data_IF_363627418412
#
_entry.id   IF_363627418412
#
_cell.length_a   1.000
_cell.length_b   1.000
_cell.length_c   1.000
_cell.angle_alpha   90.00
_cell.angle_beta   90.00
_cell.angle_gamma   90.00
#
_symmetry.space_group_name_H-M   'P 1'
#
loop_
_entity.id
_entity.type
_entity.pdbx_description
1 polymer ?
#
# COMPACT_ATOMS: atom_id res chain seq x y z
N UNK A 1 -13.05 -8.48 -0.84
CA UNK A 1 -13.97 -9.37 -0.77
C UNK A 1 -14.27 -9.45 0.79
N UNK A 2 -13.46 -9.55 2.01
CA UNK A 2 -13.37 -9.44 3.30
C UNK A 2 -14.55 -8.74 3.74
N UNK A 3 -15.09 -7.98 3.35
CA UNK A 3 -16.15 -6.94 3.85
C UNK A 3 -17.58 -7.65 3.53
N UNK A 4 -17.71 -8.34 2.92
CA UNK A 4 -19.03 -8.35 2.33
C UNK A 4 -19.16 -9.93 3.11
N UNK A 5 -18.46 -10.60 3.74
CA UNK A 5 -18.19 -11.65 4.37
C UNK A 5 -18.42 -11.41 6.02
N UNK A 6 -17.70 -10.12 6.17
CA UNK A 6 -18.05 -9.93 7.47
C UNK A 6 -19.59 -8.99 7.69
N UNK A 7 -20.09 -8.51 6.51
CA UNK A 7 -21.66 -8.40 6.64
C UNK A 7 -22.61 -9.55 6.86
N UNK A 8 -22.25 -10.78 6.20
CA UNK A 8 -23.39 -11.46 6.22
C UNK A 8 -22.73 -12.71 7.77
N UNK A 9 -21.76 -12.55 7.87
CA UNK A 9 -21.89 -13.22 9.32
C UNK A 9 -22.35 -12.23 10.61
N UNK A 10 -22.12 -10.68 10.59
CA UNK A 10 -23.10 -9.90 11.03
C UNK A 10 -24.53 -10.41 11.39
N UNK A 11 -24.93 -10.68 9.97
CA UNK A 11 -26.37 -10.91 9.86
C UNK A 11 -26.92 -12.47 10.43
N UNK A 12 -26.06 -12.99 10.64
CA UNK A 12 -26.41 -14.13 11.03
C UNK A 12 -25.41 -13.90 13.33
N UNK A 13 -25.51 -12.80 13.24
CA UNK A 13 -25.55 -12.58 14.78
C UNK A 13 -23.97 -13.08 15.36
N UNK A 14 -22.97 -13.59 14.40
CA UNK A 14 -22.14 -14.48 14.86
C UNK A 14 -20.77 -13.46 14.98
N UNK A 15 -20.48 -13.16 16.21
CA UNK A 15 -19.39 -11.55 16.19
C UNK A 15 -18.01 -11.75 16.35
N UNK A 16 -17.79 -13.26 16.92
CA UNK A 16 -16.34 -14.16 17.16
C UNK A 16 -16.24 -14.20 15.48
N UNK A 17 -16.97 -14.52 14.52
CA UNK A 17 -16.45 -14.91 12.77
C UNK A 17 -16.60 -13.79 12.47
N UNK A 18 -16.94 -12.31 12.27
CA UNK A 18 -16.97 -11.32 12.40
C UNK A 18 -15.25 -10.59 12.56
N UNK A 19 -15.06 -10.81 13.58
CA UNK A 19 -13.87 -10.42 13.88
C UNK A 19 -12.21 -11.46 13.18
N UNK A 20 -12.77 -12.59 13.20
CA UNK A 20 -11.66 -13.43 12.49
C UNK A 20 -11.74 -13.07 10.92
N UNK A 21 -12.68 -12.83 10.32
CA UNK A 21 -12.43 -12.16 8.63
C UNK A 21 -12.04 -11.36 9.12
N UNK A 22 -12.06 -9.62 9.98
CA UNK A 22 -11.60 -8.51 9.67
C UNK A 22 -9.95 -8.80 9.82
N UNK A 23 -9.43 -9.58 11.20
CA UNK A 23 -8.22 -10.19 11.17
C UNK A 23 -7.37 -10.85 10.09
N UNK A 24 -7.90 -11.61 9.70
CA UNK A 24 -7.99 -12.20 8.11
C UNK A 24 -7.84 -11.29 7.21
N UNK A 25 -8.04 -10.13 6.78
CA UNK A 25 -8.63 -9.27 5.41
C UNK A 25 -7.51 -8.38 5.73
N UNK A 26 -7.08 -8.39 7.20
CA UNK A 26 -5.65 -7.43 7.64
C UNK A 26 -4.65 -7.34 6.73
N UNK A 27 -4.78 -9.01 6.38
CA UNK A 27 -3.34 -8.93 5.90
C UNK A 27 -2.53 -8.53 4.83
N UNK A 28 -4.42 -8.04 3.86
CA UNK A 28 -4.17 -7.44 2.53
C UNK A 28 -4.57 -6.25 2.43
N UNK A 29 -5.06 -5.71 3.60
CA UNK A 29 -5.63 -4.33 3.44
C UNK A 29 -4.51 -3.40 4.08
N UNK A 30 -3.91 -2.76 3.17
CA UNK A 30 -2.76 -1.31 3.47
C UNK A 30 -3.57 -0.38 4.47
N UNK A 31 -3.44 0.11 5.29
CA UNK A 31 -3.85 1.22 6.22
C UNK A 31 -3.95 2.39 5.11
N UNK A 32 -2.76 2.92 4.37
CA UNK A 32 -2.82 3.83 3.69
C UNK A 32 -3.95 4.14 2.41
N UNK A 33 -4.43 2.91 2.14
CA UNK A 33 -5.03 2.71 0.71
C UNK A 33 -6.77 2.15 0.68
N UNK A 34 -6.78 1.43 2.02
CA UNK A 34 -7.96 0.65 2.28
C UNK A 34 -8.43 1.58 3.61
N UNK A 35 -8.57 2.82 3.58
CA UNK A 35 -9.27 3.53 5.06
C UNK A 35 -10.60 3.09 5.15
N UNK A 36 -11.31 2.62 3.83
CA UNK A 36 -12.89 2.73 4.28
C UNK A 36 -13.05 1.13 5.19
N UNK A 37 -11.91 0.24 5.10
CA UNK A 37 -11.60 -1.24 6.00
C UNK A 37 -11.18 -1.10 7.11
N UNK A 38 -10.69 -0.31 7.12
CA UNK A 38 -9.89 -0.64 8.72
C UNK A 38 -11.09 0.95 9.51
N UNK A 39 -11.69 1.41 8.41
CA UNK A 39 -13.12 2.37 9.51
C UNK A 39 -14.44 1.92 9.52
N UNK A 40 -13.90 1.04 8.79
CA UNK A 40 -15.49 -0.05 9.21
C UNK A 40 -15.60 -1.41 10.29
N UNK A 41 -14.06 -1.27 9.72
CA UNK A 41 -13.58 -2.56 11.63
C UNK A 41 -13.59 -1.61 12.83
N UNK A 42 -13.29 -0.52 12.95
CA UNK A 42 -13.34 0.59 14.04
C UNK A 42 -14.70 0.51 14.67
N UNK A 43 -15.28 1.18 13.23
CA UNK A 43 -17.54 1.12 13.90
C UNK A 43 -17.81 -0.52 14.37
N UNK A 44 -17.80 -1.21 13.47
CA UNK A 44 -17.69 -2.69 14.44
C UNK A 44 -17.67 -2.86 15.68
N UNK A 45 -16.07 -2.61 15.73
CA UNK A 45 -15.44 -3.02 17.76
C UNK A 45 -16.39 -1.92 18.29
N UNK A 46 -16.95 -0.44 18.28
CA UNK A 46 -17.54 0.49 18.40
C UNK A 46 -18.65 0.03 19.43
N UNK A 47 -19.54 -0.60 18.04
CA UNK A 47 -20.42 -1.62 18.62
C UNK A 47 -20.81 -2.97 18.96
N UNK A 48 -20.11 -3.33 18.46
CA UNK A 48 -19.95 -4.69 19.57
C UNK A 48 -18.78 -5.13 20.01
N UNK A 49 -18.21 -4.50 20.42
CA UNK A 49 -17.04 -4.68 20.72
C UNK A 49 -16.67 -3.60 22.07
N UNK A 50 -15.47 -3.46 22.66
CA UNK A 50 -15.10 -2.52 24.00
C UNK A 50 -13.77 -2.06 23.81
N UNK A 51 -13.04 -1.45 24.84
CA UNK A 51 -11.60 -0.76 24.68
C UNK A 51 -11.11 -1.77 24.29
N UNK A 52 -10.64 -2.82 25.00
CA UNK A 52 -9.33 -3.71 24.25
C UNK A 52 -9.57 -4.24 23.31
N UNK A 53 -10.76 -4.65 22.64
CA UNK A 53 -10.64 -4.66 20.99
C UNK A 53 -10.35 -3.66 20.37
N UNK A 54 -11.07 -2.62 20.37
CA UNK A 54 -10.54 -1.52 20.23
C UNK A 54 -8.95 -1.05 19.85
N UNK A 55 -8.31 -1.25 20.82
CA UNK A 55 -6.86 -1.24 21.48
C UNK A 55 -6.12 -2.34 20.77
N UNK A 56 -6.38 -3.48 20.34
CA UNK A 56 -5.94 -4.90 19.84
C UNK A 56 -6.64 -4.28 18.17
N UNK A 57 -7.47 -4.16 17.66
CA UNK A 57 -7.47 -3.52 15.98
C UNK A 57 -6.42 -2.57 15.36
N UNK A 58 -6.14 -1.36 16.97
CA UNK A 58 -5.35 -0.31 16.61
C UNK A 58 -3.95 -0.77 16.44
N UNK A 59 -3.33 -2.03 17.30
CA UNK A 59 -2.45 -2.47 17.45
C UNK A 59 -2.00 -3.55 15.64
N UNK A 60 -2.81 -3.74 15.61
CA UNK A 60 -2.77 -5.08 14.09
C UNK A 60 -2.67 -3.69 13.29
N UNK A 61 -3.24 -2.66 12.91
CA UNK A 61 -2.98 -1.81 12.12
C UNK A 61 -1.71 -1.16 12.11
N UNK A 62 -1.12 -0.81 13.31
CA UNK A 62 -0.09 -0.22 13.32
C UNK A 62 1.26 -1.55 12.82
N UNK A 63 1.08 -2.76 13.08
CA UNK A 63 1.75 -3.78 12.79
C UNK A 63 1.83 -4.00 11.22
N UNK A 64 0.77 -3.83 10.53
CA UNK A 64 0.11 -4.00 9.42
C UNK A 64 0.96 -2.72 8.37
N UNK A 65 0.64 -1.94 9.01
CA UNK A 65 1.15 -0.78 8.69
C UNK A 65 3.50 -0.66 8.66
N UNK A 66 3.40 -1.02 9.57
CA UNK A 66 5.25 -1.40 9.69
C UNK A 66 6.19 -2.28 8.49
N UNK A 67 5.05 -3.71 8.51
CA UNK A 67 5.33 -4.47 7.68
C UNK A 67 5.29 -4.01 5.98
N UNK A 68 4.38 -3.10 6.21
CA UNK A 68 4.18 -2.50 4.53
C UNK A 68 5.15 -1.54 3.44
N UNK A 69 5.80 -0.88 5.28
CA UNK A 69 6.99 0.22 4.99
C UNK A 69 8.50 -0.93 4.65
N UNK A 70 8.42 -1.75 5.38
CA UNK A 70 9.52 -2.53 5.13
C UNK A 70 9.38 -3.31 3.53
N UNK A 71 8.54 -3.64 3.28
CA UNK A 71 8.05 -3.88 1.82
C UNK A 71 8.70 -3.77 0.63
N UNK A 72 8.23 -1.98 0.88
CA UNK A 72 8.40 -0.75 -0.44
C UNK A 72 9.83 -0.50 0.18
N UNK A 73 11.01 -0.70 0.86
CA UNK A 73 12.37 -0.33 0.98
C UNK A 73 12.97 -1.19 0.36
N UNK A 74 12.66 -2.38 -0.01
CA UNK A 74 13.76 -3.54 -0.79
C UNK A 74 13.32 -3.42 -2.08
N UNK A 75 13.81 -2.05 -2.56
CA UNK A 75 13.58 -2.23 -3.81
C UNK A 75 15.38 -2.34 -4.17
N UNK A 76 15.92 -3.35 -4.80
CA UNK A 76 17.06 -4.17 -5.13
C UNK A 76 17.63 -2.84 -5.61
N UNK A 77 18.81 -1.85 -5.45
CA UNK A 77 19.51 -0.84 -5.99
C UNK A 77 20.41 -1.21 -7.51
N UNK A 78 20.47 -2.46 -7.99
CA UNK A 78 20.28 -2.83 -9.27
C UNK A 78 19.03 -2.21 -10.01
N UNK A 79 17.86 -2.16 -9.44
CA UNK A 79 16.85 -1.73 -10.48
C UNK A 79 16.85 -0.04 -10.90
N UNK A 80 17.78 0.31 -10.07
CA UNK A 80 18.25 2.33 -10.25
C UNK A 80 19.27 2.43 -11.84
N UNK A 81 18.70 1.84 -12.42
CA UNK A 81 19.85 1.26 -13.67
C UNK A 81 19.56 3.21 -14.32
N UNK A 82 20.17 3.94 -13.83
CA UNK A 82 20.09 5.47 -14.46
C UNK A 82 19.51 5.74 -15.84
N UNK A 83 18.85 6.44 -15.99
CA UNK A 83 17.65 7.34 -17.20
C UNK A 83 19.06 8.19 -17.20
N UNK A 84 20.34 7.92 -17.46
CA UNK A 84 21.17 9.01 -18.61
C UNK A 84 22.01 8.73 -19.44
N UNK A 85 21.19 8.06 -20.76
CA UNK A 85 21.50 8.17 -21.69
C UNK A 85 20.47 8.74 -23.21
N UNK A 86 20.28 9.59 -22.70
CA UNK A 86 19.06 10.90 -23.59
C UNK A 86 19.87 11.75 -23.61
N UNK A 87 21.33 12.19 -24.33
CA UNK A 87 21.47 13.54 -24.61
C UNK A 87 22.56 14.09 -25.73
N UNK A 88 23.76 12.94 -25.49
CA UNK A 88 24.56 12.82 -26.00
C UNK A 88 24.97 12.03 -27.53
N UNK A 89 23.92 12.54 -28.52
CA UNK A 89 24.18 12.32 -30.10
C UNK A 89 23.53 13.30 -30.84
N UNK A 90 23.07 14.02 -30.34
CA UNK A 90 22.44 15.36 -31.04
C UNK A 90 23.12 16.60 -31.14
N UNK A 91 24.26 16.67 -30.43
CA UNK A 91 25.04 18.60 -30.71
C UNK A 91 26.35 18.07 -31.44
N UNK A 92 26.91 17.12 -31.75
CA UNK A 92 28.21 16.55 -32.13
C UNK A 92 28.11 17.16 -34.00
N UNK A 93 26.62 16.47 -34.55
CA UNK A 93 26.44 16.73 -35.89
C UNK A 93 26.20 17.69 -36.01
N UNK A 94 25.79 18.67 -35.08
CA UNK A 94 25.56 20.17 -35.31
C UNK A 94 26.89 20.93 -35.91
N UNK A 95 28.01 20.79 -34.85
CA UNK A 95 29.15 21.51 -34.80
C UNK A 95 29.89 20.91 -35.27
N UNK A 96 29.58 19.42 -36.10
CA UNK A 96 30.46 19.21 -37.64
C UNK A 96 30.10 19.92 -38.83
N UNK A 97 29.08 20.29 -39.04
CA UNK A 97 28.62 20.78 -40.34
C UNK A 97 28.96 22.36 -40.49
N UNK A 98 29.00 23.43 -38.88
CA UNK A 98 29.59 24.42 -39.51
C UNK A 98 30.90 24.35 -39.23
N UNK A 99 32.31 23.72 -39.50
CA UNK A 99 33.15 24.00 -39.46
C UNK A 99 33.77 23.41 -40.94
N UNK A 100 32.67 23.07 -42.09
CA UNK A 100 32.70 22.55 -43.38
C UNK A 100 32.74 22.92 -44.44
N UNK A 101 31.89 24.19 -44.12
CA UNK A 101 31.04 24.98 -45.62
C UNK A 101 31.66 26.99 -45.03
N UNK A 102 33.16 26.88 -44.15
CA UNK A 102 34.30 27.92 -43.84
C UNK A 102 35.75 27.68 -44.44
N UNK A 103 35.78 26.63 -45.65
CA UNK A 103 36.94 26.69 -46.27
C UNK A 103 36.71 26.46 -47.79
#
# INVERSE_FOLDING_TARGET
MCLKYAELEKSLAEIDRVRRVYVYGSQFSRPQYDAEFWNKWLEFEVQYGNEDTCRDMLRIKRSVSASYSQTDSVLPEHMMQKDQRLSIDGEIKVSASYHEEMH
#
